data_IF_668805571030
#
_entry.id   IF_668805571030
#
_cell.length_a   1.000
_cell.length_b   1.000
_cell.length_c   1.000
_cell.angle_alpha   90.00
_cell.angle_beta   90.00
_cell.angle_gamma   90.00
#
_symmetry.space_group_name_H-M   'P 1'
#
loop_
_entity.id
_entity.type
_entity.pdbx_description
1 polymer ?
#
# COMPACT_ATOMS: atom_id res chain seq x y z
N UNK A 1 -12.80 -2.90 27.27
CA UNK A 1 -12.52 -3.61 25.53
C UNK A 1 -12.59 -4.74 25.89
N UNK A 2 -13.56 -5.28 25.43
CA UNK A 2 -13.93 -6.91 25.65
C UNK A 2 -12.94 -7.67 24.85
N UNK A 3 -12.09 -8.39 25.23
CA UNK A 3 -11.43 -9.56 24.33
C UNK A 3 -11.53 -10.34 23.28
N UNK A 4 -12.90 -10.52 23.57
CA UNK A 4 -13.39 -11.41 22.45
C UNK A 4 -13.87 -10.25 21.25
N UNK A 5 -13.07 -9.47 21.06
CA UNK A 5 -13.24 -7.88 20.19
C UNK A 5 -11.98 -7.32 19.88
N UNK A 6 -11.03 -8.69 20.19
CA UNK A 6 -9.71 -8.06 19.35
C UNK A 6 -9.42 -8.42 18.28
N UNK A 7 -8.84 -7.36 17.39
CA UNK A 7 -8.48 -7.77 16.20
C UNK A 7 -7.77 -9.21 15.71
N UNK A 8 -7.88 -10.36 15.24
CA UNK A 8 -7.50 -11.14 15.04
C UNK A 8 -5.53 -11.08 14.63
N UNK A 9 -5.04 -9.89 14.01
CA UNK A 9 -3.62 -9.82 13.98
C UNK A 9 -2.72 -9.35 15.09
N UNK A 10 -3.80 -9.22 16.44
CA UNK A 10 -2.68 -9.25 17.28
C UNK A 10 -2.42 -10.38 17.49
N UNK A 11 -2.94 -10.99 18.18
CA UNK A 11 -2.17 -12.60 18.42
C UNK A 11 -1.01 -12.92 17.45
N UNK A 12 -1.40 -12.70 15.91
CA UNK A 12 0.09 -13.48 15.01
C UNK A 12 0.90 -11.76 15.45
N UNK A 13 0.99 -10.94 16.25
CA UNK A 13 1.58 -9.73 16.46
C UNK A 13 2.50 -10.15 17.46
N UNK A 14 1.96 -10.67 18.56
CA UNK A 14 2.78 -10.90 19.76
C UNK A 14 3.56 -12.14 19.95
N UNK A 15 2.83 -13.00 18.64
CA UNK A 15 4.06 -14.19 17.81
C UNK A 15 4.50 -14.00 17.69
N UNK A 16 5.21 -12.67 16.81
CA UNK A 16 6.22 -12.47 15.75
C UNK A 16 5.76 -12.40 14.98
N UNK A 17 4.74 -13.40 14.28
CA UNK A 17 4.67 -13.69 12.77
C UNK A 17 4.11 -13.06 11.90
N UNK A 18 4.13 -11.84 12.15
CA UNK A 18 3.86 -10.36 11.19
C UNK A 18 5.03 -10.59 10.94
N UNK A 19 5.75 -9.95 12.17
CA UNK A 19 7.31 -9.49 11.69
C UNK A 19 7.94 -10.69 10.96
N UNK A 20 7.69 -11.52 10.82
CA UNK A 20 8.26 -12.83 9.87
C UNK A 20 7.78 -12.82 8.39
N UNK A 21 6.54 -12.33 8.26
CA UNK A 21 5.64 -12.07 7.40
C UNK A 21 5.62 -11.29 6.40
N UNK A 22 5.94 -9.96 7.18
CA UNK A 22 6.91 -8.89 6.72
C UNK A 22 7.76 -8.84 6.08
N UNK A 23 8.97 -9.80 6.47
CA UNK A 23 10.24 -9.83 6.26
C UNK A 23 10.28 -10.63 4.76
N UNK A 24 9.45 -11.96 4.66
CA UNK A 24 8.98 -12.32 3.33
C UNK A 24 8.67 -11.79 2.68
N UNK A 25 7.29 -10.99 2.62
CA UNK A 25 6.60 -10.15 1.67
C UNK A 25 7.97 -9.31 1.04
N UNK A 26 9.04 -8.54 1.99
CA UNK A 26 9.66 -7.56 1.40
C UNK A 26 10.91 -8.08 0.51
N UNK A 27 11.36 -9.48 1.16
CA UNK A 27 12.28 -10.38 -0.13
C UNK A 27 11.59 -10.49 -1.72
N UNK A 28 10.69 -10.56 -2.00
CA UNK A 28 9.87 -10.08 -3.20
C UNK A 28 9.89 -9.31 -3.84
N UNK A 29 10.75 -8.62 -3.21
CA UNK A 29 10.78 -6.91 -4.07
C UNK A 29 12.02 -7.05 -4.35
N UNK A 30 13.09 -7.74 -4.17
CA UNK A 30 14.47 -8.18 -4.98
C UNK A 30 14.16 -8.99 -6.38
N UNK A 31 12.98 -8.96 -6.80
CA UNK A 31 12.76 -9.29 -8.15
C UNK A 31 11.40 -9.39 -7.96
N UNK A 32 10.58 -9.06 -8.30
CA UNK A 32 9.47 -8.03 -8.06
C UNK A 32 8.49 -8.57 -9.55
N UNK A 33 7.72 -9.81 -8.45
CA UNK A 33 6.91 -10.40 -9.93
C UNK A 33 5.47 -10.27 -9.06
N UNK A 34 4.94 -9.19 -8.36
CA UNK A 34 3.93 -9.69 -7.44
C UNK A 34 2.66 -8.98 -8.20
N UNK A 35 2.37 -8.40 -9.04
CA UNK A 35 1.83 -8.16 -10.40
C UNK A 35 1.66 -8.69 -11.94
N UNK A 36 0.74 -8.84 -12.47
CA UNK A 36 0.60 -9.04 -14.01
C UNK A 36 1.83 -8.60 -14.39
N UNK A 37 2.45 -7.68 -14.08
CA UNK A 37 3.42 -6.89 -15.17
C UNK A 37 4.46 -7.89 -15.01
N UNK A 38 4.90 -8.23 -13.77
CA UNK A 38 5.61 -9.00 -13.94
C UNK A 38 7.25 -9.12 -14.32
N UNK A 39 8.11 -7.59 -13.40
CA UNK A 39 8.67 -6.99 -14.16
C UNK A 39 10.17 -7.35 -13.93
N UNK A 40 10.27 -7.59 -12.61
CA UNK A 40 11.62 -8.46 -12.93
C UNK A 40 12.90 -7.97 -11.61
N UNK A 41 12.37 -6.70 -11.52
CA UNK A 41 13.15 -5.62 -11.18
C UNK A 41 13.40 -5.50 -9.56
N UNK A 42 14.58 -4.99 -9.31
CA UNK A 42 15.31 -5.41 -7.80
C UNK A 42 14.90 -3.99 -7.22
N UNK A 43 13.65 -3.68 -6.68
CA UNK A 43 13.04 -2.82 -6.41
C UNK A 43 13.47 -2.38 -4.75
N UNK A 44 14.36 -3.30 -3.96
CA UNK A 44 15.12 -2.72 -2.82
C UNK A 44 16.50 -2.35 -3.18
N UNK A 45 16.71 -2.30 -4.63
CA UNK A 45 18.13 -1.66 -5.19
C UNK A 45 17.61 -0.21 -5.95
N UNK A 46 16.49 0.18 -5.25
CA UNK A 46 16.17 1.22 -6.17
C UNK A 46 15.59 1.03 -7.77
N UNK A 47 15.38 0.29 -8.35
CA UNK A 47 15.24 -0.05 -9.44
C UNK A 47 13.11 -0.42 -9.69
N UNK A 48 13.13 0.78 -10.75
CA UNK A 48 11.55 1.09 -10.74
C UNK A 48 11.23 0.07 -12.12
N UNK A 49 10.28 -0.72 -12.06
CA UNK A 49 9.20 -1.01 -13.03
C UNK A 49 8.01 -0.32 -13.26
N UNK A 50 6.95 -0.99 -14.01
CA UNK A 50 6.31 -0.31 -14.48
C UNK A 50 5.41 0.40 -13.90
N UNK A 51 5.49 0.31 -12.48
CA UNK A 51 4.38 1.20 -11.51
C UNK A 51 5.45 2.34 -10.82
N UNK A 52 6.37 2.69 -11.68
CA UNK A 52 7.28 3.96 -11.01
C UNK A 52 7.72 3.65 -9.92
N UNK A 53 7.67 2.94 -8.81
CA UNK A 53 7.62 3.01 -7.67
C UNK A 53 8.90 2.16 -7.18
N UNK A 54 9.83 2.25 -6.30
CA UNK A 54 10.87 1.18 -5.38
C UNK A 54 10.30 0.71 -4.32
N UNK A 55 11.12 -0.48 -3.62
CA UNK A 55 10.48 -1.09 -2.38
C UNK A 55 9.67 -0.19 -1.23
N UNK A 56 10.43 1.80 -1.28
CA UNK A 56 9.73 2.28 -0.60
C UNK A 56 7.68 2.93 -0.35
N UNK A 57 7.66 2.89 0.63
CA UNK A 57 5.83 3.44 -0.04
C UNK A 57 6.34 5.02 -0.37
N UNK A 58 5.53 5.42 -1.62
CA UNK A 58 5.31 6.78 -1.83
C UNK A 58 3.93 7.45 -1.46
N UNK A 59 3.40 8.23 -0.83
CA UNK A 59 2.16 8.83 -0.51
C UNK A 59 2.35 9.83 -0.96
N UNK A 60 0.91 9.83 -1.81
CA UNK A 60 0.36 11.24 -2.16
C UNK A 60 -0.22 12.48 -1.58
N UNK A 61 -0.83 11.61 -0.71
CA UNK A 61 -1.73 12.04 0.58
C UNK A 61 -2.33 11.71 1.39
N UNK A 62 -2.83 12.01 2.58
CA UNK A 62 -3.95 10.97 3.72
C UNK A 62 -4.61 12.08 4.05
N UNK A 63 -5.89 11.85 4.83
CA UNK A 63 -6.88 12.84 4.97
C UNK A 63 -7.81 11.21 5.97
N UNK A 64 -9.08 12.12 6.77
CA UNK A 64 -9.90 11.69 6.72
C UNK A 64 -11.11 12.16 5.80
N UNK A 65 -11.46 10.84 5.62
CA UNK A 65 -12.51 10.73 4.61
C UNK A 65 -14.24 10.62 5.00
N UNK A 66 -15.37 11.47 5.03
CA UNK A 66 -16.62 11.31 5.45
C UNK A 66 -17.34 10.75 4.70
N UNK A 67 -17.18 10.25 3.61
CA UNK A 67 -18.36 10.01 2.54
C UNK A 67 -18.64 8.72 2.23
N UNK A 68 -17.31 7.80 2.93
CA UNK A 68 -18.02 6.45 2.93
C UNK A 68 -19.24 5.83 3.42
N UNK A 69 -19.72 4.44 3.64
CA UNK A 69 -20.69 3.75 3.60
C UNK A 69 -20.61 4.46 5.01
N UNK A 70 -21.69 4.20 5.99
CA UNK A 70 -21.82 4.39 7.43
C UNK A 70 -21.31 3.73 8.27
N UNK A 71 -21.23 2.65 7.82
CA UNK A 71 -20.21 1.32 8.85
C UNK A 71 -18.91 1.54 9.01
N UNK A 72 -18.52 2.53 8.03
CA UNK A 72 -17.05 2.86 7.68
C UNK A 72 -16.27 3.76 8.22
N UNK A 73 -17.37 4.97 7.89
CA UNK A 73 -17.11 6.61 7.92
C UNK A 73 -17.48 6.19 9.54
N UNK A 74 -18.81 6.61 9.83
CA UNK A 74 -19.26 6.62 11.13
C UNK A 74 -19.91 8.08 11.25
N UNK A 75 -19.46 9.06 12.34
CA UNK A 75 -19.11 10.41 12.45
C UNK A 75 -17.79 11.06 11.90
N UNK A 76 -16.96 10.02 12.71
CA UNK A 76 -15.54 10.46 12.62
C UNK A 76 -14.80 10.76 11.48
N UNK A 77 -15.61 9.79 10.45
CA UNK A 77 -14.22 9.44 9.00
C UNK A 77 -13.56 8.60 8.73
N UNK A 78 -13.43 8.16 8.13
CA UNK A 78 -12.42 6.74 7.90
C UNK A 78 -10.88 7.41 7.65
N UNK A 79 -9.52 7.11 8.06
CA UNK A 79 -8.17 7.34 7.57
C UNK A 79 -8.14 6.59 5.97
N UNK A 80 -7.73 7.87 5.28
CA UNK A 80 -7.26 7.50 3.88
C UNK A 80 -6.02 7.74 3.88
N UNK A 81 -5.16 6.79 2.89
CA UNK A 81 -3.64 6.73 2.40
C UNK A 81 -4.30 6.57 1.28
N UNK A 82 -3.73 7.74 0.05
CA UNK A 82 -3.40 7.78 -1.56
C UNK A 82 -1.82 7.23 -1.41
N UNK A 83 -1.24 6.19 -2.02
CA UNK A 83 -0.36 5.96 -2.61
C UNK A 83 0.06 6.51 -4.02
N UNK A 84 1.40 6.55 -4.28
CA UNK A 84 1.88 6.43 -5.82
C UNK A 84 2.33 5.35 -6.66
N UNK A 85 1.67 5.20 -7.98
CA UNK A 85 2.60 4.63 -8.90
C UNK A 85 0.72 3.45 -9.31
N UNK A 86 0.93 3.35 -10.58
CA UNK A 86 0.02 2.30 -10.71
C UNK A 86 0.58 1.22 -11.27
N UNK A 87 0.45 -0.06 -11.43
CA UNK A 87 0.45 -1.22 -12.27
C UNK A 87 -0.26 -1.40 -13.63
N UNK A 88 -1.08 -0.59 -13.77
CA UNK A 88 -2.49 -0.67 -15.06
C UNK A 88 -2.03 0.75 -16.25
N UNK A 89 -1.97 1.89 -15.69
CA UNK A 89 -1.83 3.01 -16.41
C UNK A 89 -3.20 3.00 -17.51
N UNK A 90 -3.96 3.31 -16.66
CA UNK A 90 -4.98 3.60 -17.79
C UNK A 90 -5.30 4.78 -18.41
N UNK A 91 -5.38 5.07 -19.37
CA UNK A 91 -5.66 6.18 -20.11
C UNK A 91 -6.48 7.52 -19.86
N UNK A 92 -7.93 6.61 -19.29
CA UNK A 92 -8.51 7.52 -18.47
C UNK A 92 -8.73 7.66 -17.00
N UNK A 93 -7.57 7.52 -16.27
CA UNK A 93 -7.23 7.26 -15.00
C UNK A 93 -7.93 8.86 -14.36
N UNK A 94 -8.73 8.82 -13.90
CA UNK A 94 -8.96 10.40 -12.94
C UNK A 94 -7.65 10.45 -11.91
N UNK A 95 -6.63 9.67 -11.42
CA UNK A 95 -6.07 10.10 -10.69
C UNK A 95 -4.80 9.59 -11.45
N UNK A 96 -4.44 10.05 -12.23
CA UNK A 96 -3.69 10.38 -13.21
C UNK A 96 -1.95 10.50 -12.62
N UNK A 97 -2.25 11.78 -11.95
CA UNK A 97 -0.90 12.56 -11.28
C UNK A 97 -0.19 11.51 -10.21
N UNK A 98 -1.43 10.81 -9.77
CA UNK A 98 -0.60 10.20 -8.58
C UNK A 98 -0.59 8.50 -9.26
N UNK A 99 -1.18 7.84 -9.91
CA UNK A 99 -0.83 6.81 -10.86
C UNK A 99 -0.04 7.00 -11.81
N UNK A 100 0.41 7.78 -12.31
CA UNK A 100 1.03 7.73 -13.41
C UNK A 100 2.20 8.98 -13.60
N UNK A 101 2.03 10.05 -12.76
CA UNK A 101 3.28 10.89 -12.46
C UNK A 101 4.19 10.82 -11.57
N UNK A 102 3.57 10.49 -10.49
CA UNK A 102 4.28 9.78 -9.40
C UNK A 102 4.26 11.20 -8.49
N UNK A 103 3.39 11.68 -8.56
CA UNK A 103 3.35 12.71 -7.06
C UNK A 103 2.88 12.28 -6.16
N UNK A 104 3.89 12.67 -5.07
CA UNK A 104 4.19 12.37 -3.80
C UNK A 104 5.50 12.41 -2.77
N UNK A 105 5.64 11.84 -1.90
CA UNK A 105 6.92 11.56 -1.38
C UNK A 105 7.28 10.38 -0.74
N UNK A 106 8.06 9.69 -0.64
CA UNK A 106 8.91 8.13 -0.19
C UNK A 106 8.94 8.54 1.46
N UNK A 107 8.12 7.31 2.20
CA UNK A 107 8.72 7.40 3.31
C UNK A 107 9.98 7.22 3.55
#
# INVERSE_FOLDING_TARGET
MDESKQPAYLALHRQGVLAERSRLLNDLLTSCELCPRRCGVNRQAGELGACGVDARPKVAAFSLHHWEEPPISGTRGSGTVFFSGCSLHCLFCQNYPISQLGVGRYL
#
